data_IF_873669301243
#
_entry.id   IF_873669301243
#
_cell.length_a   1.000
_cell.length_b   1.000
_cell.length_c   1.000
_cell.angle_alpha   90.00
_cell.angle_beta   90.00
_cell.angle_gamma   90.00
#
_symmetry.space_group_name_H-M   'P 1'
#
loop_
_entity.id
_entity.type
_entity.pdbx_description
1 polymer ?
#
# COMPACT_ATOMS: atom_id res chain seq x y z
N UNK A 1 9.44 5.68 12.48
CA UNK A 1 8.47 4.93 13.28
C UNK A 1 7.42 5.12 13.71
N UNK A 2 6.13 4.35 12.95
CA UNK A 2 5.06 4.16 13.67
C UNK A 2 5.53 3.24 15.10
N UNK A 3 4.83 3.69 16.07
CA UNK A 3 4.98 2.75 17.11
C UNK A 3 2.97 1.78 17.25
N UNK A 4 3.76 0.66 16.63
CA UNK A 4 2.65 0.18 17.07
C UNK A 4 2.06 -0.48 18.70
N UNK A 5 1.29 -0.39 19.19
CA UNK A 5 0.91 -0.46 20.52
C UNK A 5 0.14 -1.67 20.69
N UNK A 6 1.04 -3.22 21.32
CA UNK A 6 0.62 -4.30 21.06
C UNK A 6 -0.36 -4.46 21.98
N UNK A 7 -0.96 -3.46 22.73
CA UNK A 7 -2.19 -4.09 23.76
C UNK A 7 -2.96 -3.67 23.18
N UNK A 8 -3.32 -2.65 22.11
CA UNK A 8 -3.94 -1.68 21.31
C UNK A 8 -4.58 -2.82 19.95
N UNK A 9 -4.11 -4.07 20.19
CA UNK A 9 -4.51 -4.65 18.65
C UNK A 9 -5.71 -5.66 19.05
N UNK A 10 -5.97 -5.99 18.13
CA UNK A 10 -7.46 -7.14 18.25
C UNK A 10 -6.97 -8.26 18.88
N UNK A 11 -7.62 -8.53 19.46
CA UNK A 11 -7.64 -10.34 20.37
C UNK A 11 -7.80 -11.04 19.09
N UNK A 12 -6.77 -12.19 19.24
CA UNK A 12 -6.90 -13.06 18.04
C UNK A 12 -8.54 -13.91 18.10
N UNK A 13 -8.54 -14.70 17.58
CA UNK A 13 -10.20 -15.80 17.63
C UNK A 13 -9.65 -17.32 18.26
N UNK A 14 -10.42 -17.53 18.45
CA UNK A 14 -10.28 -19.18 19.43
C UNK A 14 -9.62 -19.45 17.97
N UNK A 15 -9.02 -20.68 18.16
CA UNK A 15 -8.07 -21.40 19.42
C UNK A 15 -6.39 -20.19 19.53
N UNK A 16 -6.63 -19.65 19.17
CA UNK A 16 -5.39 -18.67 19.35
C UNK A 16 -5.16 -17.12 20.49
N UNK A 17 -6.51 -17.46 21.12
CA UNK A 17 -6.23 -16.10 22.25
C UNK A 17 -5.09 -16.08 23.08
N UNK A 18 -4.51 -15.17 23.43
CA UNK A 18 -3.40 -14.88 24.12
C UNK A 18 -2.29 -15.40 23.86
N UNK A 19 -2.17 -16.39 21.96
CA UNK A 19 -0.91 -16.72 21.34
C UNK A 19 0.22 -15.02 21.61
N UNK A 20 1.02 -15.19 21.83
CA UNK A 20 2.51 -14.14 21.28
C UNK A 20 2.76 -14.96 20.47
N UNK A 21 3.07 -14.56 19.36
CA UNK A 21 4.39 -15.04 18.14
C UNK A 21 4.96 -14.33 17.99
N UNK A 22 5.65 -13.46 18.96
CA UNK A 22 6.88 -13.25 18.17
C UNK A 22 7.26 -14.32 17.32
N UNK A 23 7.44 -13.56 15.89
CA UNK A 23 8.56 -14.22 14.79
C UNK A 23 9.55 -13.36 14.77
N UNK A 24 10.83 -14.07 15.15
CA UNK A 24 11.83 -13.38 14.98
C UNK A 24 12.52 -13.30 13.86
N UNK A 25 12.08 -11.78 13.08
CA UNK A 25 12.56 -11.46 11.54
C UNK A 25 14.20 -11.29 11.60
N UNK A 26 14.45 -11.97 11.05
CA UNK A 26 16.16 -11.72 10.86
C UNK A 26 16.45 -10.60 9.61
N UNK A 27 16.95 -9.26 10.34
CA UNK A 27 17.08 -8.14 9.68
C UNK A 27 16.50 -7.81 8.74
N UNK A 28 15.29 -7.33 8.95
CA UNK A 28 14.67 -6.40 7.68
C UNK A 28 15.00 -4.80 8.14
N UNK A 29 14.45 -4.29 6.79
CA UNK A 29 14.38 -2.99 7.12
C UNK A 29 13.04 -2.06 7.71
N UNK A 30 13.13 -1.89 8.48
CA UNK A 30 12.03 -1.49 9.88
C UNK A 30 11.50 0.06 9.77
N UNK A 31 11.73 0.59 8.53
CA UNK A 31 11.70 2.57 8.47
C UNK A 31 10.19 2.73 9.15
N UNK A 32 9.42 1.97 8.65
CA UNK A 32 7.76 2.76 8.61
C UNK A 32 7.77 1.78 10.02
N UNK A 33 7.15 0.29 9.96
CA UNK A 33 6.73 -0.44 11.62
C UNK A 33 7.64 -1.17 12.13
N UNK A 34 8.66 -1.82 11.38
CA UNK A 34 9.61 -2.95 12.42
C UNK A 34 9.28 -4.03 10.92
N UNK A 35 8.79 -4.14 10.31
CA UNK A 35 8.47 -5.25 9.34
C UNK A 35 9.16 -4.80 7.69
N UNK A 36 9.84 -5.50 7.04
CA UNK A 36 9.50 -5.65 5.91
C UNK A 36 9.25 -6.77 5.54
N UNK A 37 7.90 -6.61 4.28
CA UNK A 37 7.95 -7.75 4.06
C UNK A 37 8.30 -8.35 2.53
N UNK A 38 9.24 -7.13 1.65
CA UNK A 38 10.20 -6.86 0.66
C UNK A 38 11.25 -6.58 0.55
N UNK A 39 12.22 -7.16 0.94
CA UNK A 39 13.47 -6.63 0.53
C UNK A 39 14.45 -5.69 -0.93
N UNK A 40 14.26 -4.08 -0.47
CA UNK A 40 14.69 -3.94 -1.84
C UNK A 40 16.36 -2.89 -1.73
N UNK A 41 17.15 -3.74 -2.45
CA UNK A 41 18.48 -3.76 -2.29
C UNK A 41 19.04 -2.14 -2.47
N UNK A 42 19.72 -1.62 -1.81
CA UNK A 42 20.03 -0.15 -1.79
C UNK A 42 20.50 -0.43 -3.80
N UNK A 43 19.79 0.90 -4.35
CA UNK A 43 19.97 1.02 -5.29
C UNK A 43 20.80 2.61 -5.82
N UNK A 44 22.10 2.75 -6.86
CA UNK A 44 22.59 3.59 -7.34
C UNK A 44 22.14 4.50 -8.39
N UNK A 45 21.76 5.70 -8.28
CA UNK A 45 21.21 6.50 -8.75
C UNK A 45 20.65 6.35 -9.86
N UNK A 46 21.52 5.73 -10.94
CA UNK A 46 21.11 5.53 -12.80
C UNK A 46 19.95 3.75 -12.31
N UNK A 47 20.79 3.42 -11.61
CA UNK A 47 19.38 1.67 -11.11
C UNK A 47 18.08 2.25 -10.68
N UNK A 48 18.29 3.56 -10.15
CA UNK A 48 16.84 3.85 -9.11
C UNK A 48 16.18 4.80 -10.30
N UNK A 49 16.90 5.35 -11.06
CA UNK A 49 16.25 6.27 -12.46
C UNK A 49 15.55 5.60 -13.28
N UNK A 50 16.41 4.15 -13.89
CA UNK A 50 15.80 3.34 -14.59
C UNK A 50 14.50 2.35 -14.19
N UNK A 51 14.41 1.73 -12.73
CA UNK A 51 13.12 1.34 -12.20
C UNK A 51 12.10 2.46 -12.09
N UNK A 52 12.38 3.67 -11.66
CA UNK A 52 11.31 4.88 -12.30
C UNK A 52 10.92 4.52 -13.44
N UNK A 53 11.40 4.64 -14.37
CA UNK A 53 11.39 4.66 -15.70
C UNK A 53 10.39 3.79 -16.05
N UNK A 54 10.65 2.47 -15.38
CA UNK A 54 9.60 1.55 -15.77
C UNK A 54 8.52 1.46 -15.09
N UNK A 55 8.83 1.71 -14.29
CA UNK A 55 7.38 1.81 -12.80
C UNK A 55 6.35 2.65 -13.49
N UNK A 56 7.00 4.08 -14.37
CA UNK A 56 6.44 5.22 -14.53
C UNK A 56 5.62 4.67 -16.22
N UNK A 57 6.15 3.46 -17.19
CA UNK A 57 6.03 2.63 -17.85
C UNK A 57 4.65 1.97 -17.97
N UNK A 58 4.51 1.12 -16.79
CA UNK A 58 3.83 0.37 -15.96
C UNK A 58 2.66 0.99 -15.80
N UNK A 59 2.39 2.06 -15.27
CA UNK A 59 1.57 2.81 -14.48
C UNK A 59 0.55 3.50 -15.99
N UNK A 60 1.29 3.56 -17.33
CA UNK A 60 0.51 3.91 -18.78
C UNK A 60 -0.07 3.19 -19.45
N UNK A 61 0.74 1.70 -19.28
CA UNK A 61 0.21 0.65 -19.58
C UNK A 61 -1.17 0.07 -18.81
N UNK A 62 -0.97 0.35 -17.53
CA UNK A 62 -2.47 0.09 -16.78
C UNK A 62 -3.17 0.52 -16.79
N UNK A 63 -3.25 2.13 -17.93
CA UNK A 63 -4.40 2.84 -18.10
C UNK A 63 -4.44 2.62 -19.48
N UNK A 64 -3.89 1.93 -20.56
CA UNK A 64 -3.90 2.24 -21.76
C UNK A 64 -4.96 0.64 -21.58
N UNK A 65 -6.27 0.82 -22.85
CA UNK A 65 -7.52 0.14 -23.04
C UNK A 65 -7.04 -1.32 -23.80
N UNK A 66 -5.78 -1.26 -24.27
CA UNK A 66 -5.30 -2.69 -25.16
C UNK A 66 -4.56 -3.43 -24.18
N UNK A 67 -3.48 -2.82 -23.40
CA UNK A 67 -3.17 -3.37 -22.77
C UNK A 67 -3.72 -4.38 -21.07
N UNK A 68 -4.94 -3.20 -20.76
CA UNK A 68 -5.68 -3.62 -19.40
C UNK A 68 -7.21 -3.31 -19.53
N UNK A 69 -7.89 -3.51 -20.92
CA UNK A 69 -9.11 -3.83 -21.77
C UNK A 69 -9.92 -4.60 -20.65
N UNK A 70 -9.62 -5.44 -19.66
CA UNK A 70 -10.56 -6.39 -19.20
C UNK A 70 -10.52 -5.80 -17.60
N UNK A 71 -9.96 -4.69 -17.04
CA UNK A 71 -9.96 -4.21 -15.88
C UNK A 71 -9.93 -2.61 -16.33
N UNK A 72 -9.89 -2.43 -17.49
CA UNK A 72 -9.49 -0.62 -17.07
C UNK A 72 -10.67 0.44 -16.76
N UNK A 73 -11.43 -0.27 -16.93
CA UNK A 73 -13.15 0.38 -16.32
C UNK A 73 -13.39 0.48 -14.91
N UNK A 74 -12.87 -0.69 -13.81
CA UNK A 74 -13.05 -0.72 -12.60
C UNK A 74 -11.69 0.20 -12.13
N UNK A 75 -10.70 -0.01 -13.34
CA UNK A 75 -9.63 0.93 -12.45
C UNK A 75 -10.06 2.48 -12.21
N UNK A 76 -10.42 2.89 -13.62
CA UNK A 76 -10.52 4.57 -13.56
C UNK A 76 -11.73 5.10 -12.56
N UNK A 77 -12.63 3.79 -12.62
CA UNK A 77 -13.66 4.73 -11.40
C UNK A 77 -13.17 4.83 -10.02
N UNK A 78 -12.04 3.86 -9.59
CA UNK A 78 -11.34 3.77 -8.62
C UNK A 78 -10.77 4.95 -7.99
N UNK A 79 -9.79 5.32 -9.82
CA UNK A 79 -8.75 6.58 -9.57
C UNK A 79 -10.09 7.82 -9.56
N UNK A 80 -11.31 7.94 -10.32
CA UNK A 80 -12.00 9.01 -10.87
C UNK A 80 -13.09 9.27 -10.20
N UNK A 81 -13.81 8.16 -9.20
CA UNK A 81 -15.02 8.46 -8.33
C UNK A 81 -14.62 8.50 -7.11
N UNK A 82 -13.48 8.42 -6.43
CA UNK A 82 -13.61 8.22 -4.78
C UNK A 82 -14.11 9.63 -4.23
N UNK A 83 -15.22 9.10 -3.46
CA UNK A 83 -15.37 10.53 -2.62
C UNK A 83 -15.11 10.61 -1.20
N UNK A 84 -13.67 10.17 -0.94
CA UNK A 84 -13.04 10.52 0.54
C UNK A 84 -13.98 9.79 1.63
N UNK A 85 -15.33 9.02 1.45
CA UNK A 85 -16.27 8.65 2.17
C UNK A 85 -15.58 7.87 3.55
N UNK A 86 -14.37 7.34 3.57
CA UNK A 86 -13.32 6.48 3.83
C UNK A 86 -13.97 5.27 4.77
N UNK A 87 -14.82 4.76 3.89
CA UNK A 87 -15.43 3.20 3.88
C UNK A 87 -14.40 1.85 3.11
N UNK A 88 -13.96 2.09 2.86
CA UNK A 88 -12.53 1.36 2.60
C UNK A 88 -11.42 1.65 3.76
N UNK A 89 -11.58 2.13 4.72
CA UNK A 89 -10.42 2.24 6.18
C UNK A 89 -11.06 1.45 6.93
N UNK A 90 -12.46 1.52 7.54
CA UNK A 90 -13.15 0.56 8.13
C UNK A 90 -13.52 -0.56 7.75
N UNK A 91 -13.17 -1.07 6.14
CA UNK A 91 -13.20 -2.11 5.90
C UNK A 91 -12.27 -2.70 5.55
N UNK A 92 -11.09 -2.12 5.65
CA UNK A 92 -9.73 -2.73 5.54
C UNK A 92 -9.32 -3.50 7.07
N UNK A 93 -9.15 -4.55 7.02
CA UNK A 93 -8.23 -5.32 8.65
C UNK A 93 -7.25 -4.87 9.08
N UNK A 94 -6.60 -4.76 7.85
CA UNK A 94 -5.00 -4.23 8.34
C UNK A 94 -5.16 -2.76 9.20
N UNK A 95 -5.63 -1.95 8.77
CA UNK A 95 -5.80 -0.43 9.67
C UNK A 95 -7.02 -0.63 10.48
N UNK A 96 -7.75 -1.43 10.68
CA UNK A 96 -8.56 -1.73 12.06
C UNK A 96 -7.93 -2.30 13.14
N UNK A 97 -7.25 -3.30 12.30
CA UNK A 97 -6.60 -4.59 13.82
C UNK A 97 -5.35 -3.99 14.24
N UNK A 98 -4.62 -2.58 13.53
CA UNK A 98 -3.51 -2.24 14.28
C UNK A 98 -3.82 -0.55 14.91
N UNK A 99 -5.19 -1.11 15.45
CA UNK A 99 -5.55 0.27 16.07
C UNK A 99 -5.68 1.44 15.28
N UNK A 100 -6.08 1.51 14.22
CA UNK A 100 -6.54 2.55 13.21
C UNK A 100 -5.09 3.44 13.04
N UNK A 101 -3.89 2.95 12.81
CA UNK A 101 -2.71 3.86 12.84
C UNK A 101 -2.78 3.97 11.59
N UNK A 102 -2.69 5.58 11.33
CA UNK A 102 -2.75 6.17 9.59
C UNK A 102 -1.67 5.54 9.00
N UNK A 103 -0.48 4.66 9.11
CA UNK A 103 0.50 4.01 8.11
C UNK A 103 -0.14 3.24 7.67
N UNK A 104 -1.22 2.82 7.91
CA UNK A 104 -1.70 1.46 6.97
C UNK A 104 -3.09 2.46 6.52
N UNK A 105 -3.51 3.12 6.82
CA UNK A 105 -4.83 3.76 6.26
C UNK A 105 -4.49 3.57 4.62
N UNK A 106 -6.00 3.09 4.06
CA UNK A 106 -5.95 2.26 2.65
C UNK A 106 -5.92 3.94 1.89
N UNK A 107 -6.74 4.91 2.20
CA UNK A 107 -6.80 5.89 1.40
C UNK A 107 -5.41 6.89 1.08
N UNK A 108 -4.20 6.73 2.05
CA UNK A 108 -3.01 7.21 2.11
C UNK A 108 -2.54 6.88 0.49
N UNK A 109 -2.26 5.41 0.09
CA UNK A 109 -1.74 4.63 -0.54
C UNK A 109 -2.73 4.82 -1.71
N UNK A 110 -3.66 5.01 -1.32
CA UNK A 110 -4.52 4.97 -3.24
C UNK A 110 -4.49 6.68 -3.71
N UNK A 111 -4.55 7.63 -2.87
CA UNK A 111 -4.27 8.76 -3.04
C UNK A 111 -3.07 9.37 -3.90
N UNK A 112 -1.40 8.46 -3.08
CA UNK A 112 -0.16 8.60 -4.02
C UNK A 112 -0.76 8.06 -5.44
N UNK A 113 -1.31 7.01 -5.35
CA UNK A 113 -1.22 6.19 -6.82
C UNK A 113 -2.02 7.12 -7.79
N UNK A 114 -3.22 8.00 -7.19
CA UNK A 114 -3.87 8.64 -7.85
C UNK A 114 -3.03 10.07 -8.62
N UNK A 115 -2.04 10.43 -7.62
CA UNK A 115 -1.25 11.70 -7.65
C UNK A 115 -0.18 11.44 -8.92
N UNK A 116 0.48 10.09 -8.69
CA UNK A 116 1.19 9.50 -9.77
C UNK A 116 0.54 9.34 -11.15
N UNK A 117 -0.62 8.66 -10.93
CA UNK A 117 -1.56 8.60 -12.69
C UNK A 117 -1.75 10.33 -13.26
N UNK A 118 -2.12 11.52 -12.14
CA UNK A 118 -2.29 12.63 -12.82
C UNK A 118 -1.01 13.31 -13.31
N UNK A 119 0.22 12.54 -12.65
CA UNK A 119 1.35 13.34 -12.93
C UNK A 119 2.21 12.96 -14.26
N UNK A 120 1.74 11.14 -14.56
CA UNK A 120 2.61 10.49 -15.47
C UNK A 120 1.80 10.26 -16.24
N UNK A 121 0.79 9.45 -16.21
CA UNK A 121 -0.21 8.68 -17.23
C UNK A 121 -1.11 9.54 -17.72
N UNK A 122 -2.25 10.65 -17.07
CA UNK A 122 -3.52 10.88 -17.79
C UNK A 122 -3.21 12.78 -17.11
N UNK A 123 -2.64 13.45 -18.10
CA UNK A 123 -2.54 14.89 -17.71
C UNK A 123 -3.95 15.81 -18.43
N UNK A 124 -5.20 15.15 -17.69
CA UNK A 124 -6.41 15.89 -17.45
C UNK A 124 -6.44 16.76 -16.27
#
# INVERSE_FOLDING_TARGET
>A
MAEIDPDGLLRLPPPYEGSKVPIPLSDPDLSLDGFETLSVPPLDKEREEEVIARFIQGLKRLLDGRDNWTFLMPLSFTLEYCAGCQACSEACPIYVSSGRCDIYRPTYRTEILRRLVRKYAKPF
#
